data_IF_008263381789
#
_entry.id   IF_008263381789
#
_cell.length_a   1.000
_cell.length_b   1.000
_cell.length_c   1.000
_cell.angle_alpha   90.00
_cell.angle_beta   90.00
_cell.angle_gamma   90.00
#
_symmetry.space_group_name_H-M   'P 1'
#
loop_
_entity.id
_entity.type
_entity.pdbx_description
1 polymer ?
#
# COMPACT_ATOMS: atom_id res chain seq x y z
N UNK A 1 0.74 52.28 31.78
CA UNK A 1 1.68 51.52 30.41
C UNK A 1 0.91 50.77 29.57
N UNK A 2 0.13 51.40 28.47
CA UNK A 2 -1.02 51.27 28.01
C UNK A 2 -0.30 50.37 26.49
N UNK A 3 -0.14 48.52 26.23
CA UNK A 3 0.34 48.53 25.37
C UNK A 3 -0.49 47.97 23.74
N UNK A 4 -0.46 48.69 23.18
CA UNK A 4 -1.42 48.68 22.17
C UNK A 4 -0.74 47.22 21.38
N UNK A 5 -2.18 46.92 21.01
CA UNK A 5 -1.92 45.50 20.30
C UNK A 5 -2.44 45.79 18.79
N UNK A 6 -0.95 45.64 17.89
CA UNK A 6 -1.15 45.67 16.79
C UNK A 6 -2.40 45.02 16.11
N UNK A 7 -3.10 45.64 15.15
CA UNK A 7 -4.24 45.01 14.57
C UNK A 7 -3.15 44.25 13.50
N UNK A 8 -3.51 42.85 13.00
CA UNK A 8 -2.92 42.33 11.95
C UNK A 8 -4.31 42.40 11.36
N UNK A 9 -4.13 42.50 9.68
CA UNK A 9 -4.95 43.35 9.21
C UNK A 9 -5.80 41.73 8.04
N UNK A 10 -5.32 40.66 8.37
CA UNK A 10 -6.16 39.24 8.28
C UNK A 10 -7.01 38.71 8.93
N UNK A 11 -7.21 39.81 10.26
CA UNK A 11 -8.74 38.98 10.86
C UNK A 11 -9.52 39.89 10.90
N UNK A 12 -10.95 39.79 10.47
CA UNK A 12 -12.18 40.48 10.55
C UNK A 12 -12.67 39.36 12.06
N UNK A 13 -12.71 40.79 13.04
CA UNK A 13 -13.67 39.83 14.19
C UNK A 13 -14.80 40.61 14.24
N UNK A 14 -15.96 38.96 13.67
CA UNK A 14 -17.15 39.09 14.01
C UNK A 14 -17.72 38.75 15.67
N UNK A 15 -18.74 39.24 15.24
CA UNK A 15 -19.51 38.97 17.58
C UNK A 15 -19.91 37.66 17.26
N UNK A 16 -19.71 37.16 18.64
CA UNK A 16 -20.13 35.47 18.74
C UNK A 16 -21.16 34.41 18.05
N UNK A 17 -22.57 35.59 17.74
CA UNK A 17 -23.49 34.93 17.11
C UNK A 17 -23.11 34.98 15.57
N UNK A 18 -22.39 36.00 15.39
CA UNK A 18 -22.42 36.03 13.74
C UNK A 18 -20.86 35.15 13.53
N UNK A 19 -19.97 34.88 14.02
CA UNK A 19 -19.14 33.62 13.62
C UNK A 19 -19.44 32.49 13.54
N UNK A 20 -20.76 31.80 14.10
CA UNK A 20 -21.07 30.61 14.33
C UNK A 20 -22.14 30.83 12.79
N UNK A 21 -22.81 31.63 12.65
CA UNK A 21 -23.34 31.71 11.48
C UNK A 21 -22.61 31.93 10.13
N UNK A 22 -21.84 32.90 10.19
CA UNK A 22 -20.92 33.23 9.12
C UNK A 22 -20.07 31.48 8.80
N UNK A 23 -19.98 30.95 9.68
CA UNK A 23 -19.38 29.58 9.15
C UNK A 23 -20.44 28.29 8.46
N UNK A 24 -21.37 28.70 9.04
CA UNK A 24 -22.50 28.00 8.64
C UNK A 24 -23.00 28.27 6.91
N UNK A 25 -23.09 29.31 6.84
CA UNK A 25 -23.28 30.39 5.69
C UNK A 25 -22.27 29.55 4.48
N UNK A 26 -20.85 30.14 5.14
CA UNK A 26 -19.96 29.22 4.65
C UNK A 26 -20.17 27.90 3.59
N UNK A 27 -20.26 27.35 4.66
CA UNK A 27 -20.53 25.31 4.64
C UNK A 27 -21.43 25.55 3.36
N UNK A 28 -22.79 25.76 3.48
CA UNK A 28 -23.97 25.52 2.95
C UNK A 28 -23.59 26.50 1.28
N UNK A 29 -22.77 27.55 1.06
CA UNK A 29 -22.44 28.33 -0.22
C UNK A 29 -21.32 27.21 -0.50
N UNK A 30 -20.56 26.78 -0.07
CA UNK A 30 -19.61 25.89 -0.74
C UNK A 30 -19.90 24.38 -1.18
N UNK A 31 -21.11 24.06 -0.66
CA UNK A 31 -22.15 22.91 -1.06
C UNK A 31 -22.78 23.29 -2.11
N UNK A 32 -23.26 24.67 -2.57
CA UNK A 32 -24.27 24.61 -3.43
C UNK A 32 -23.35 25.57 -5.09
N UNK A 33 -21.98 25.56 -4.38
CA UNK A 33 -21.32 26.02 -5.35
C UNK A 33 -20.04 25.05 -6.04
N UNK A 34 -20.58 23.70 -5.41
CA UNK A 34 -19.33 23.01 -5.53
C UNK A 34 -18.02 22.97 -5.11
N UNK A 35 -17.79 23.91 -4.64
CA UNK A 35 -16.58 23.93 -3.95
C UNK A 35 -16.41 23.60 -2.48
N UNK A 36 -17.52 22.92 -1.91
CA UNK A 36 -16.78 22.35 -0.99
C UNK A 36 -15.75 20.98 -1.24
N UNK A 37 -14.81 21.11 0.00
CA UNK A 37 -13.71 19.68 0.10
C UNK A 37 -13.84 18.65 1.04
N UNK A 38 -13.89 19.38 2.47
CA UNK A 38 -14.17 18.14 3.23
C UNK A 38 -14.77 19.31 4.57
N UNK A 39 -14.87 18.76 5.72
CA UNK A 39 -15.67 19.49 6.94
C UNK A 39 -14.96 17.96 8.21
N UNK A 40 -14.22 18.86 9.09
CA UNK A 40 -13.93 18.20 10.37
C UNK A 40 -14.82 18.76 11.37
N UNK A 41 -15.13 18.04 12.28
CA UNK A 41 -15.34 18.58 13.72
C UNK A 41 -14.92 17.60 14.60
N UNK A 42 -14.38 18.31 15.62
CA UNK A 42 -13.07 17.53 17.06
C UNK A 42 -13.17 18.83 17.81
N UNK A 43 -12.52 18.34 18.90
CA UNK A 43 -12.72 18.59 20.29
C UNK A 43 -14.19 18.48 20.94
N UNK A 44 -14.59 17.29 21.24
CA UNK A 44 -16.16 16.73 21.62
C UNK A 44 -15.92 17.55 23.05
N UNK A 45 -17.15 17.69 23.38
CA UNK A 45 -17.24 18.52 24.47
C UNK A 45 -18.06 17.65 25.79
N UNK A 46 -18.25 16.52 25.93
CA UNK A 46 -18.89 15.00 26.97
C UNK A 46 -17.29 14.02 27.13
N UNK A 47 -17.55 13.63 28.17
CA UNK A 47 -16.74 12.89 28.24
C UNK A 47 -16.96 11.56 28.09
N UNK A 48 -16.01 11.21 27.12
CA UNK A 48 -15.64 9.94 26.61
C UNK A 48 -16.36 8.94 25.50
N UNK A 49 -18.30 8.94 25.57
CA UNK A 49 -18.53 8.31 25.16
C UNK A 49 -19.44 8.24 23.56
N UNK A 50 -19.21 9.90 23.51
CA UNK A 50 -19.82 10.26 22.41
C UNK A 50 -18.66 10.00 21.08
N UNK A 51 -19.19 10.30 19.68
CA UNK A 51 -18.15 10.26 18.79
C UNK A 51 -16.62 11.58 18.94
N UNK A 52 -15.80 11.17 18.68
CA UNK A 52 -14.65 12.09 18.83
C UNK A 52 -14.24 12.48 18.09
N UNK A 53 -14.73 12.49 16.95
CA UNK A 53 -14.66 12.77 15.57
C UNK A 53 -16.07 12.82 14.38
N UNK A 54 -16.08 14.09 13.82
CA UNK A 54 -17.01 13.93 12.74
C UNK A 54 -16.25 14.44 11.16
N UNK A 55 -16.23 13.46 10.42
CA UNK A 55 -15.72 13.82 8.86
C UNK A 55 -17.29 13.99 8.27
N UNK A 56 -17.15 14.78 7.11
CA UNK A 56 -18.03 15.28 6.35
C UNK A 56 -17.45 15.22 4.61
N UNK A 57 -18.11 14.94 3.78
CA UNK A 57 -17.67 14.64 2.37
C UNK A 57 -19.11 14.87 1.47
N UNK A 58 -18.96 15.38 0.33
CA UNK A 58 -19.71 15.16 -0.77
C UNK A 58 -19.58 14.14 -1.50
N UNK A 59 -20.49 13.28 -1.45
CA UNK A 59 -20.78 12.01 -2.23
C UNK A 59 -22.02 11.80 -3.36
N UNK A 60 -22.19 10.92 -4.15
CA UNK A 60 -23.31 10.39 -4.77
C UNK A 60 -23.74 9.04 -4.61
N UNK A 61 -24.95 9.39 -4.20
CA UNK A 61 -25.95 8.31 -3.70
C UNK A 61 -27.20 7.73 -4.73
N UNK A 62 -27.03 7.07 -5.23
CA UNK A 62 -28.36 6.83 -6.03
C UNK A 62 -28.50 8.22 -6.72
N UNK A 63 -27.67 8.59 -7.83
CA UNK A 63 -27.31 9.61 -8.65
C UNK A 63 -27.89 11.57 -7.54
N UNK A 64 -27.56 11.55 -6.47
CA UNK A 64 -28.05 12.55 -5.74
C UNK A 64 -27.12 12.76 -5.11
N UNK A 65 -26.50 14.11 -4.88
CA UNK A 65 -25.65 14.69 -4.19
C UNK A 65 -25.72 14.62 -2.99
N UNK A 66 -25.33 14.03 -1.76
CA UNK A 66 -25.29 14.09 -0.22
C UNK A 66 -24.43 14.13 0.22
N UNK A 67 -24.10 14.93 1.57
CA UNK A 67 -22.90 14.86 2.41
C UNK A 67 -22.80 13.44 3.19
N UNK A 68 -21.79 12.70 2.59
CA UNK A 68 -21.62 11.54 4.21
C UNK A 68 -20.93 11.85 5.00
N UNK A 69 -21.30 11.89 6.54
CA UNK A 69 -21.12 12.09 7.66
C UNK A 69 -20.21 10.84 8.36
N UNK A 70 -19.00 10.82 8.23
CA UNK A 70 -18.31 9.50 9.27
C UNK A 70 -18.12 10.03 10.85
N UNK A 71 -19.19 9.68 11.70
CA UNK A 71 -19.17 9.76 13.34
C UNK A 71 -18.09 9.27 13.91
N UNK A 72 -17.01 9.48 14.22
CA UNK A 72 -15.98 8.21 15.00
C UNK A 72 -16.23 8.00 16.36
N UNK A 73 -16.31 6.69 16.70
CA UNK A 73 -16.20 6.66 18.51
C UNK A 73 -15.03 5.56 18.38
N UNK A 74 -14.63 5.31 20.21
CA UNK A 74 -13.39 4.15 20.25
C UNK A 74 -13.46 3.41 19.79
N UNK A 75 -14.48 2.58 19.58
CA UNK A 75 -14.72 0.85 18.99
C UNK A 75 -15.60 1.07 17.80
N UNK A 76 -15.68 1.59 17.22
CA UNK A 76 -16.46 1.68 15.77
C UNK A 76 -17.17 3.18 15.43
N UNK A 77 -17.09 2.92 13.44
CA UNK A 77 -17.39 4.78 12.39
C UNK A 77 -19.07 4.63 12.46
N UNK A 78 -19.72 5.16 12.33
CA UNK A 78 -21.30 5.42 12.25
C UNK A 78 -21.09 6.44 10.72
N UNK A 79 -21.41 5.75 9.87
CA UNK A 79 -21.98 6.64 8.30
C UNK A 79 -23.53 7.35 8.53
N UNK A 80 -23.91 8.73 7.87
CA UNK A 80 -25.33 9.67 7.93
C UNK A 80 -24.73 10.32 6.66
N UNK A 81 -25.53 9.53 5.68
CA UNK A 81 -25.89 10.57 4.57
C UNK A 81 -27.07 11.26 4.39
N UNK A 82 -26.68 12.65 4.81
CA UNK A 82 -27.50 13.92 4.21
C UNK A 82 -27.79 14.74 3.37
N UNK A 83 -28.76 15.06 2.88
CA UNK A 83 -28.82 16.41 1.82
C UNK A 83 -28.02 17.41 1.99
N UNK A 84 -27.98 18.21 1.49
CA UNK A 84 -27.06 19.71 1.25
C UNK A 84 -27.72 20.15 2.77
N UNK A 85 -28.91 20.67 2.58
CA UNK A 85 -29.77 21.44 4.06
C UNK A 85 -30.11 20.66 5.02
N UNK A 86 -30.23 19.22 4.66
CA UNK A 86 -30.04 18.79 6.51
C UNK A 86 -28.78 18.71 6.71
N UNK A 87 -27.78 18.74 6.19
CA UNK A 87 -26.48 18.63 6.30
C UNK A 87 -26.13 19.90 7.35
N UNK A 88 -25.95 20.99 6.56
CA UNK A 88 -25.96 22.57 6.93
C UNK A 88 -26.84 22.41 8.43
N UNK A 89 -27.81 21.89 8.91
CA UNK A 89 -28.73 21.94 10.00
C UNK A 89 -28.37 20.77 11.15
N UNK A 90 -27.57 19.75 10.64
CA UNK A 90 -26.77 18.43 11.45
C UNK A 90 -25.74 19.36 11.80
N UNK A 91 -24.83 19.96 11.34
CA UNK A 91 -23.88 20.50 12.11
C UNK A 91 -23.82 21.58 12.60
N UNK A 92 -24.96 22.44 12.22
CA UNK A 92 -25.24 23.29 13.22
C UNK A 92 -25.96 22.87 14.36
N UNK A 93 -25.99 22.12 14.78
CA UNK A 93 -26.66 21.25 16.33
C UNK A 93 -25.16 20.57 16.80
N UNK A 94 -24.52 20.01 15.78
CA UNK A 94 -23.18 19.62 16.71
C UNK A 94 -22.32 20.36 17.12
N UNK A 95 -22.52 21.91 16.51
CA UNK A 95 -20.81 22.88 16.36
C UNK A 95 -21.34 24.14 17.64
N UNK A 96 -20.10 23.76 18.52
CA UNK A 96 -20.36 24.55 20.11
C UNK A 96 -21.23 23.91 20.89
N UNK A 97 -22.03 23.28 20.80
CA UNK A 97 -22.77 22.07 21.67
C UNK A 97 -21.75 20.50 21.97
N UNK A 98 -21.77 20.22 20.59
CA UNK A 98 -20.99 18.48 20.70
C UNK A 98 -19.51 19.10 20.94
N UNK A 99 -18.94 19.57 19.38
CA UNK A 99 -17.93 19.89 19.15
C UNK A 99 -17.46 21.47 19.43
N UNK A 100 -16.41 21.31 20.03
CA UNK A 100 -15.77 22.96 20.32
C UNK A 100 -14.57 23.27 19.04
N UNK A 101 -14.33 22.63 17.84
CA UNK A 101 -13.81 23.06 16.58
C UNK A 101 -14.27 22.36 15.65
N UNK A 102 -14.26 23.04 14.70
CA UNK A 102 -14.70 22.79 13.42
C UNK A 102 -13.59 23.61 12.02
N UNK A 103 -13.09 22.41 11.17
CA UNK A 103 -12.17 23.49 10.26
C UNK A 103 -12.65 22.55 8.90
N UNK A 104 -12.94 23.21 8.29
CA UNK A 104 -14.20 23.93 6.64
C UNK A 104 -12.85 23.86 4.98
N UNK A 105 -12.84 23.07 4.64
CA UNK A 105 -12.45 23.18 3.28
C UNK A 105 -12.59 23.60 2.31
N UNK A 106 -12.64 24.30 1.34
CA UNK A 106 -12.87 24.84 0.17
C UNK A 106 -12.14 24.97 -0.89
N UNK A 107 -12.25 25.10 -2.34
CA UNK A 107 -11.45 25.49 -2.90
C UNK A 107 -11.32 27.12 -3.33
N UNK A 108 -12.08 27.83 -2.31
CA UNK A 108 -11.82 29.33 -2.11
C UNK A 108 -11.13 29.63 -0.49
N UNK A 109 -11.13 28.87 0.33
CA UNK A 109 -10.46 29.10 1.16
C UNK A 109 -10.80 28.22 2.14
N UNK A 110 -9.86 28.26 3.28
CA UNK A 110 -9.79 27.52 4.49
C UNK A 110 -10.93 28.32 5.89
N UNK A 111 -11.49 27.69 6.45
CA UNK A 111 -12.35 28.29 7.79
C UNK A 111 -12.47 27.36 8.86
N UNK A 112 -11.61 27.72 10.13
CA UNK A 112 -11.88 27.20 11.39
C UNK A 112 -12.62 27.82 12.40
N UNK A 113 -13.22 27.37 13.11
CA UNK A 113 -13.91 27.66 14.33
C UNK A 113 -13.99 26.84 15.37
N UNK A 114 -13.75 28.10 16.56
CA UNK A 114 -12.93 27.31 17.51
C UNK A 114 -14.11 28.01 19.12
N UNK A 115 -14.38 27.39 19.44
CA UNK A 115 -15.33 27.61 20.88
C UNK A 115 -14.22 27.67 22.01
N UNK A 116 -14.44 28.73 23.05
CA UNK A 116 -13.51 28.86 23.99
C UNK A 116 -14.12 27.90 25.37
N UNK A 117 -13.85 27.90 26.45
CA UNK A 117 -14.08 27.61 28.15
C UNK A 117 -15.91 27.70 27.78
N UNK A 118 -16.05 29.24 27.74
CA UNK A 118 -16.74 29.92 27.99
C UNK A 118 -18.00 30.01 26.76
N UNK A 119 -17.76 28.61 25.72
CA UNK A 119 -18.69 28.49 24.33
C UNK A 119 -18.76 29.70 23.51
N UNK A 120 -17.62 30.58 23.90
CA UNK A 120 -18.10 32.01 22.58
C UNK A 120 -16.86 31.35 21.34
N UNK A 121 -17.54 31.51 19.94
CA UNK A 121 -16.69 31.17 18.57
C UNK A 121 -15.53 31.98 18.56
N UNK A 122 -14.92 31.91 18.01
CA UNK A 122 -14.34 33.06 16.92
C UNK A 122 -13.97 32.01 15.43
N UNK A 123 -14.16 32.31 14.69
CA UNK A 123 -13.96 32.55 12.84
C UNK A 123 -12.21 32.34 12.39
N UNK A 124 -11.47 31.77 12.07
CA UNK A 124 -10.28 31.87 11.46
C UNK A 124 -10.55 31.75 10.05
N UNK A 125 -10.15 32.51 8.95
CA UNK A 125 -9.97 32.36 7.87
C UNK A 125 -8.76 32.72 6.65
N UNK A 126 -8.40 31.62 6.23
CA UNK A 126 -7.58 31.91 5.41
C UNK A 126 -7.53 31.16 3.65
N UNK A 127 -6.38 31.52 3.48
CA UNK A 127 -6.34 31.10 1.57
C UNK A 127 -6.43 29.52 1.70
N UNK A 128 -6.83 29.09 0.28
CA UNK A 128 -7.29 27.75 0.15
C UNK A 128 -6.40 27.24 -0.03
N UNK A 129 -5.77 25.89 0.61
CA UNK A 129 -4.79 25.01 0.37
C UNK A 129 -4.75 23.52 -0.44
N UNK A 130 -6.11 23.44 -0.70
CA UNK A 130 -6.91 22.25 -1.25
C UNK A 130 -7.06 22.67 -3.01
N UNK A 131 -6.53 22.65 -4.04
CA UNK A 131 -6.91 22.96 -5.24
C UNK A 131 -7.82 21.95 -6.16
N UNK A 132 -8.14 21.25 -5.72
CA UNK A 132 -8.89 19.67 -6.26
C UNK A 132 -10.42 19.71 -5.90
N UNK A 133 -11.42 19.57 -6.52
CA UNK A 133 -12.50 19.21 -5.72
C UNK A 133 -12.53 18.00 -5.27
N UNK A 134 -13.16 17.39 -4.27
CA UNK A 134 -13.42 16.07 -4.10
C UNK A 134 -14.77 15.46 -5.74
N UNK A 135 -13.67 14.62 -5.66
CA UNK A 135 -14.25 13.44 -6.75
C UNK A 135 -15.65 13.12 -5.96
N UNK A 136 -16.84 13.08 -6.46
CA UNK A 136 -18.26 12.91 -5.84
C UNK A 136 -18.43 11.42 -6.13
N UNK A 137 -18.02 10.55 -6.91
CA UNK A 137 -17.86 8.74 -6.74
C UNK A 137 -17.67 8.17 -5.25
N UNK A 138 -18.25 7.65 -4.52
CA UNK A 138 -18.28 6.68 -3.46
C UNK A 138 -17.11 5.26 -3.25
N UNK A 139 -17.23 5.13 -4.71
CA UNK A 139 -15.92 4.23 -5.57
C UNK A 139 -14.81 5.79 -5.90
N UNK A 140 -13.72 5.57 -4.80
CA UNK A 140 -12.58 5.69 -5.38
C UNK A 140 -12.18 4.80 -6.55
N UNK A 141 -11.96 5.33 -7.46
CA UNK A 141 -12.12 4.31 -8.56
C UNK A 141 -10.04 5.02 -8.32
N UNK A 142 -10.24 3.37 -7.79
CA UNK A 142 -8.46 3.05 -7.51
C UNK A 142 -7.53 3.48 -8.73
N UNK A 143 -6.95 4.28 -9.33
CA UNK A 143 -6.19 5.04 -10.00
C UNK A 143 -5.87 2.92 -9.97
N UNK A 144 -5.87 2.60 -10.95
CA UNK A 144 -4.98 1.08 -11.13
C UNK A 144 -4.15 1.67 -12.63
N UNK A 145 -3.00 1.44 -11.95
CA UNK A 145 -1.62 1.51 -12.73
C UNK A 145 -1.73 1.04 -13.81
N UNK A 146 -2.08 -0.46 -13.74
CA UNK A 146 -2.64 -1.52 -14.91
C UNK A 146 -4.02 -1.03 -15.43
N UNK A 147 -4.37 -1.04 -16.68
CA UNK A 147 -5.54 -0.43 -17.23
C UNK A 147 -5.86 -2.03 -18.06
N UNK A 148 -6.79 -2.47 -18.25
CA UNK A 148 -7.41 -3.53 -19.35
C UNK A 148 -7.57 -2.98 -20.83
N UNK A 149 -7.90 -1.51 -20.80
CA UNK A 149 -8.34 -1.53 -22.01
C UNK A 149 -7.01 -1.52 -23.13
N UNK A 150 -6.95 -1.95 -24.34
CA UNK A 150 -6.43 -1.84 -25.09
C UNK A 150 -5.08 -2.84 -24.78
N UNK A 151 -4.91 -3.34 -23.61
CA UNK A 151 -3.31 -4.07 -23.34
C UNK A 151 -3.68 -5.38 -23.50
N UNK A 152 -2.37 -5.67 -25.00
CA UNK A 152 -2.62 -6.75 -25.60
C UNK A 152 -2.10 -8.05 -24.59
N UNK A 153 -1.37 -7.90 -23.64
CA UNK A 153 -0.70 -8.82 -22.79
C UNK A 153 -1.86 -9.05 -21.73
N UNK A 154 -2.82 -8.56 -21.01
CA UNK A 154 -3.79 -8.73 -20.07
C UNK A 154 -5.03 -9.92 -21.25
N UNK A 155 -4.94 -9.62 -22.31
CA UNK A 155 -5.95 -10.26 -23.15
C UNK A 155 -5.40 -11.17 -23.52
N UNK A 156 -4.07 -11.61 -24.12
CA UNK A 156 -3.57 -12.41 -24.38
C UNK A 156 -2.81 -13.88 -23.21
N UNK A 157 -2.85 -13.07 -21.90
CA UNK A 157 -3.16 -13.77 -21.34
C UNK A 157 -4.44 -14.27 -19.87
N UNK A 158 -5.72 -14.04 -20.94
CA UNK A 158 -6.81 -14.54 -20.38
C UNK A 158 -7.54 -13.41 -19.91
N UNK A 159 -7.34 -12.10 -19.16
CA UNK A 159 -7.46 -11.95 -17.79
C UNK A 159 -8.60 -10.62 -18.86
N UNK A 160 -8.57 -10.10 -19.37
CA UNK A 160 -9.01 -9.23 -20.48
C UNK A 160 -9.47 -9.81 -21.64
N UNK A 161 -11.15 -9.16 -22.37
CA UNK A 161 -11.47 -9.64 -23.29
C UNK A 161 -11.09 -8.86 -24.43
N UNK A 162 -11.17 -9.27 -26.03
CA UNK A 162 -11.28 -7.81 -27.08
C UNK A 162 -12.09 -6.50 -27.12
N UNK A 163 -13.11 -6.73 -26.34
CA UNK A 163 -13.46 -5.63 -25.50
C UNK A 163 -12.65 -4.47 -24.24
N UNK A 164 -11.98 -4.80 -23.83
CA UNK A 164 -11.19 -4.25 -22.94
C UNK A 164 -11.40 -4.44 -21.50
N UNK A 165 -12.91 -5.01 -21.26
CA UNK A 165 -13.08 -5.49 -19.90
C UNK A 165 -12.17 -6.99 -19.32
N UNK A 166 -12.56 -7.08 -18.34
CA UNK A 166 -11.56 -7.72 -17.54
C UNK A 166 -12.60 -9.16 -17.37
N UNK A 167 -12.46 -10.24 -17.72
CA UNK A 167 -13.49 -11.63 -18.17
C UNK A 167 -13.28 -11.62 -16.67
N UNK A 168 -14.76 -12.31 -16.15
CA UNK A 168 -14.94 -12.59 -14.71
C UNK A 168 -14.18 -13.41 -14.05
N UNK A 169 -13.63 -14.68 -14.58
CA UNK A 169 -12.79 -15.39 -14.29
C UNK A 169 -11.16 -14.64 -13.95
N UNK A 170 -11.11 -13.60 -14.89
CA UNK A 170 -9.92 -13.33 -14.79
C UNK A 170 -9.63 -11.90 -13.95
N UNK A 171 -11.21 -11.44 -13.36
CA UNK A 171 -11.43 -10.62 -12.14
C UNK A 171 -10.22 -10.83 -10.66
N UNK A 172 -9.74 -12.52 -10.51
CA UNK A 172 -8.73 -12.68 -9.18
C UNK A 172 -7.37 -11.95 -9.48
N UNK A 173 -7.20 -12.23 -11.09
CA UNK A 173 -5.34 -12.42 -11.13
C UNK A 173 -5.32 -10.91 -11.34
N UNK A 174 -6.19 -10.31 -11.68
CA UNK A 174 -6.38 -8.80 -12.12
C UNK A 174 -6.26 -7.94 -11.12
N UNK A 175 -6.84 -8.19 -9.95
CA UNK A 175 -6.86 -7.75 -8.91
C UNK A 175 -5.07 -7.91 -8.26
N UNK A 176 -4.86 -9.10 -8.14
CA UNK A 176 -3.74 -9.67 -7.38
C UNK A 176 -2.45 -8.47 -8.63
N UNK A 177 -2.49 -8.58 -9.99
CA UNK A 177 -1.78 -7.53 -10.71
C UNK A 177 -1.30 -6.47 -10.29
N UNK A 178 -2.98 -5.65 -9.92
CA UNK A 178 -2.94 -3.68 -9.49
C UNK A 178 -2.29 -3.82 -8.34
N UNK A 179 -2.38 -5.02 -6.76
CA UNK A 179 -1.91 -4.99 -6.03
C UNK A 179 -0.49 -4.90 -5.90
N UNK A 180 0.07 -5.96 -6.78
CA UNK A 180 1.66 -5.95 -6.76
C UNK A 180 2.08 -4.68 -7.51
N UNK A 181 1.46 -3.94 -8.52
CA UNK A 181 2.75 -2.91 -9.26
C UNK A 181 2.47 -1.47 -7.68
N UNK A 182 1.18 -1.45 -7.33
CA UNK A 182 0.75 -0.85 -5.97
C UNK A 182 2.15 -0.58 -4.74
N UNK A 183 2.37 -2.36 -4.42
CA UNK A 183 3.69 -2.56 -3.66
C UNK A 183 5.06 -1.90 -4.43
N UNK A 184 5.02 -2.65 -5.71
CA UNK A 184 6.49 -2.34 -6.14
C UNK A 184 6.84 -0.72 -6.46
N UNK A 185 5.58 -0.11 -7.18
CA UNK A 185 5.17 1.19 -7.01
C UNK A 185 5.96 2.11 -5.87
N UNK A 186 5.74 1.84 -4.47
CA UNK A 186 5.86 2.12 -3.39
C UNK A 186 7.48 1.69 -3.07
N UNK A 187 8.24 0.64 -3.46
CA UNK A 187 9.43 0.45 -2.67
C UNK A 187 9.86 1.07 -4.06
N UNK A 188 9.61 1.41 -4.94
CA UNK A 188 10.55 1.71 -6.11
C UNK A 188 10.71 3.46 -5.96
N UNK A 189 9.63 3.94 -5.53
CA UNK A 189 9.57 5.36 -4.46
C UNK A 189 10.90 5.96 -3.66
N UNK A 190 11.07 4.39 -3.26
CA UNK A 190 11.78 4.88 -1.56
C UNK A 190 13.72 4.42 -1.98
N UNK A 191 13.54 4.16 -3.76
CA UNK A 191 15.18 4.41 -4.17
C UNK A 191 14.72 4.83 -6.01
N UNK A 192 15.23 5.66 -5.96
CA UNK A 192 15.53 5.77 -7.32
C UNK A 192 16.25 4.64 -7.98
N UNK A 193 15.77 4.24 -9.33
CA UNK A 193 16.31 3.53 -9.85
C UNK A 193 17.02 4.19 -11.45
N UNK A 194 17.94 3.45 -12.10
CA UNK A 194 18.70 4.47 -12.91
C UNK A 194 17.24 4.32 -13.94
N UNK A 195 17.84 5.42 -14.95
CA UNK A 195 16.83 5.20 -16.21
C UNK A 195 16.41 3.51 -17.14
N UNK A 196 17.76 3.25 -16.99
CA UNK A 196 17.97 1.75 -17.65
C UNK A 196 17.56 0.68 -16.56
N UNK A 197 16.78 0.58 -16.18
CA UNK A 197 17.21 -0.49 -14.82
C UNK A 197 17.09 -1.93 -15.44
N UNK A 198 17.92 -2.29 -14.60
CA UNK A 198 17.93 -4.45 -15.11
C UNK A 198 17.08 -4.76 -13.80
N UNK A 199 16.40 -5.84 -14.35
CA UNK A 199 15.22 -6.45 -13.15
C UNK A 199 15.39 -7.53 -14.11
N UNK A 200 15.66 -8.66 -12.76
CA UNK A 200 15.51 -10.27 -12.93
C UNK A 200 14.36 -10.84 -12.21
N UNK A 201 13.13 -11.54 -12.67
CA UNK A 201 12.34 -12.23 -12.20
C UNK A 201 12.17 -13.14 -12.03
N UNK A 202 12.75 -14.18 -11.15
CA UNK A 202 13.47 -15.36 -11.08
C UNK A 202 12.08 -16.76 -10.82
N UNK A 203 11.42 -17.44 -11.62
CA UNK A 203 10.26 -18.19 -11.02
C UNK A 203 9.32 -16.87 -12.05
N UNK A 204 9.18 -16.71 -13.38
CA UNK A 204 8.18 -15.96 -13.93
C UNK A 204 7.36 -16.79 -14.28
N UNK A 205 6.75 -17.64 -14.96
CA UNK A 205 5.91 -18.37 -14.68
C UNK A 205 5.05 -17.90 -16.53
N UNK A 206 4.04 -17.64 -16.76
CA UNK A 206 3.26 -17.85 -17.64
C UNK A 206 3.74 -15.57 -17.41
N UNK A 207 4.53 -15.51 -17.15
CA UNK A 207 4.79 -13.97 -16.71
C UNK A 207 3.53 -12.79 -16.58
N UNK A 208 2.55 -13.09 -15.78
CA UNK A 208 1.29 -12.11 -15.48
C UNK A 208 2.29 -10.90 -15.14
N UNK A 209 2.92 -11.23 -14.30
CA UNK A 209 3.73 -10.33 -12.99
C UNK A 209 4.71 -9.28 -13.57
N UNK A 210 5.38 -10.06 -14.42
CA UNK A 210 6.72 -9.71 -14.85
C UNK A 210 6.51 -8.46 -15.96
N UNK A 211 4.97 -9.28 -17.17
CA UNK A 211 4.50 -8.26 -18.08
C UNK A 211 4.21 -6.83 -17.32
N UNK A 212 3.06 -6.86 -16.30
CA UNK A 212 2.58 -5.66 -15.43
C UNK A 212 3.66 -4.60 -14.81
N UNK A 213 4.60 -5.21 -14.45
CA UNK A 213 5.95 -4.96 -13.97
C UNK A 213 6.68 -4.06 -15.17
N UNK A 214 6.91 -5.10 -16.48
CA UNK A 214 7.22 -4.27 -17.38
C UNK A 214 6.34 -2.47 -18.04
N UNK A 215 5.54 -2.91 -17.67
CA UNK A 215 4.05 -2.01 -18.68
C UNK A 215 4.17 -1.01 -17.75
N UNK A 216 4.19 -1.16 -16.25
CA UNK A 216 4.41 0.41 -15.18
C UNK A 216 5.87 1.03 -15.59
N UNK A 217 6.81 0.01 -15.66
CA UNK A 217 8.11 0.86 -15.61
C UNK A 217 8.53 1.54 -16.79
N UNK A 218 7.85 0.97 -18.03
CA UNK A 218 8.32 1.86 -19.14
C UNK A 218 6.93 2.67 -19.68
N UNK A 219 5.78 2.17 -19.67
CA UNK A 219 4.67 2.93 -20.19
C UNK A 219 4.00 3.98 -18.71
N UNK A 220 4.12 3.68 -17.49
CA UNK A 220 3.96 5.01 -16.17
C UNK A 220 5.25 5.64 -16.25
N UNK A 221 6.00 4.90 -15.76
CA UNK A 221 7.54 5.67 -15.17
C UNK A 221 8.25 6.62 -16.11
N UNK A 222 8.26 6.21 -17.42
CA UNK A 222 9.10 6.44 -18.21
C UNK A 222 10.14 6.00 -18.44
N UNK A 223 10.80 5.10 -17.65
CA UNK A 223 12.02 4.48 -17.69
C UNK A 223 12.61 3.34 -19.17
N UNK A 224 13.39 2.85 -19.49
CA UNK A 224 14.06 1.89 -20.34
C UNK A 224 14.15 0.76 -19.52
N UNK A 225 13.29 -0.31 -19.44
CA UNK A 225 14.38 -1.17 -18.26
C UNK A 225 14.83 -2.75 -19.14
N UNK A 226 15.83 -3.40 -18.59
CA UNK A 226 15.50 -4.42 -19.01
C UNK A 226 15.30 -5.27 -17.92
N UNK A 227 14.01 -6.05 -18.03
CA UNK A 227 13.60 -7.45 -17.69
C UNK A 227 13.84 -8.53 -18.22
N UNK A 228 14.38 -9.80 -17.41
CA UNK A 228 14.64 -10.88 -17.31
C UNK A 228 13.59 -11.87 -16.78
N UNK A 229 12.93 -12.54 -17.58
CA UNK A 229 11.85 -13.46 -16.85
C UNK A 229 12.82 -15.05 -17.09
N UNK A 230 13.43 -15.07 -15.71
CA UNK A 230 13.63 -16.84 -15.69
C UNK A 230 12.59 -17.85 -15.65
N UNK A 231 12.84 -18.84 -16.18
CA UNK A 231 11.60 -19.82 -16.35
C UNK A 231 11.91 -20.80 -16.34
N UNK A 232 11.79 -22.64 -15.99
CA UNK A 232 12.34 -23.59 -16.52
C UNK A 232 11.93 -24.12 -17.58
N UNK A 233 10.76 -24.11 -18.13
CA UNK A 233 9.77 -24.81 -19.15
C UNK A 233 10.01 -23.79 -20.30
N UNK A 234 10.32 -24.28 -21.44
CA UNK A 234 10.97 -23.90 -22.53
C UNK A 234 9.25 -23.41 -23.57
N UNK A 235 8.83 -23.93 -23.14
CA UNK A 235 6.89 -23.75 -24.28
C UNK A 235 6.41 -22.24 -22.72
N UNK A 236 7.31 -21.93 -22.00
CA UNK A 236 6.47 -21.24 -21.69
C UNK A 236 7.15 -19.94 -22.38
N UNK A 237 8.55 -20.25 -21.69
CA UNK A 237 9.86 -19.12 -22.35
C UNK A 237 9.43 -18.42 -24.13
N UNK A 238 8.83 -19.29 -24.51
CA UNK A 238 8.50 -19.12 -25.89
C UNK A 238 7.15 -18.61 -26.39
N UNK A 239 6.84 -18.98 -25.21
CA UNK A 239 5.39 -17.96 -25.60
C UNK A 239 5.40 -16.87 -25.01
N UNK A 240 6.29 -16.67 -23.76
CA UNK A 240 6.58 -15.39 -22.90
C UNK A 240 7.55 -14.31 -23.60
N UNK A 241 8.08 -14.44 -24.59
CA UNK A 241 9.21 -14.18 -25.98
C UNK A 241 8.02 -13.55 -27.05
N UNK A 242 7.11 -14.47 -27.58
CA UNK A 242 6.51 -14.05 -28.53
C UNK A 242 5.30 -13.26 -28.01
N UNK A 243 4.91 -13.16 -26.98
CA UNK A 243 3.73 -12.21 -25.94
C UNK A 243 4.58 -10.92 -25.78
N UNK A 244 5.97 -10.66 -25.60
CA UNK A 244 6.60 -9.35 -25.55
C UNK A 244 6.94 -8.98 -26.98
N UNK A 245 7.18 -9.63 -27.57
CA UNK A 245 7.24 -8.91 -28.92
C UNK A 245 6.12 -8.36 -29.53
N UNK A 246 4.72 -9.21 -29.29
CA UNK A 246 3.35 -8.49 -30.05
C UNK A 246 3.05 -7.57 -28.97
N UNK A 247 3.97 -6.85 -27.53
CA UNK A 247 3.36 -5.56 -27.15
C UNK A 247 4.10 -4.89 -27.09
N UNK A 248 5.39 -5.17 -28.25
CA UNK A 248 6.26 -4.18 -28.44
C UNK A 248 7.50 -3.61 -27.31
N UNK A 249 7.15 -5.23 -26.18
CA UNK A 249 8.27 -4.91 -25.02
C UNK A 249 9.65 -5.10 -25.45
N UNK A 250 10.18 -4.29 -26.14
CA UNK A 250 11.51 -4.79 -26.78
C UNK A 250 12.52 -5.11 -25.53
N UNK A 251 12.21 -4.28 -24.14
CA UNK A 251 13.09 -4.61 -23.07
C UNK A 251 12.88 -5.59 -22.18
N UNK A 252 12.09 -6.25 -22.52
CA UNK A 252 11.37 -8.01 -22.04
C UNK A 252 11.14 -8.75 -22.54
N UNK A 253 12.71 -9.93 -21.77
CA UNK A 253 13.13 -11.15 -22.26
C UNK A 253 12.52 -12.15 -20.94
N UNK A 254 12.15 -13.37 -21.91
CA UNK A 254 12.40 -14.79 -21.02
C UNK A 254 13.29 -15.88 -21.77
N UNK A 255 14.05 -16.32 -20.41
CA UNK A 255 15.03 -17.44 -20.97
C UNK A 255 14.49 -18.79 -19.99
N UNK A 256 14.98 -19.90 -20.58
CA UNK A 256 15.12 -21.35 -20.46
C UNK A 256 16.28 -21.65 -19.41
N UNK A 257 16.32 -21.21 -18.06
CA UNK A 257 17.15 -21.76 -17.23
C UNK A 257 16.32 -22.02 -15.71
N UNK A 258 17.81 -22.76 -15.04
CA UNK A 258 17.39 -22.97 -13.45
C UNK A 258 17.70 -21.64 -12.53
N UNK A 259 16.91 -21.36 -11.31
CA UNK A 259 17.49 -20.30 -10.91
C UNK A 259 18.99 -20.22 -10.45
N UNK A 260 19.30 -21.54 -9.84
CA UNK A 260 20.74 -21.62 -9.43
C UNK A 260 21.45 -21.65 -10.29
N UNK A 261 21.29 -22.11 -12.04
CA UNK A 261 22.37 -22.23 -12.97
C UNK A 261 22.64 -20.49 -13.58
N UNK A 262 21.49 -20.02 -13.67
CA UNK A 262 21.45 -18.28 -14.28
C UNK A 262 22.11 -17.25 -13.98
N UNK A 263 23.19 -17.16 -14.28
CA UNK A 263 24.35 -15.93 -13.88
C UNK A 263 23.77 -14.44 -13.67
N UNK A 264 23.61 -14.09 -12.26
CA UNK A 264 23.62 -12.63 -12.14
C UNK A 264 24.79 -12.05 -13.10
N UNK A 265 24.26 -10.92 -13.53
CA UNK A 265 25.48 -9.67 -13.89
C UNK A 265 25.03 -8.77 -12.92
N UNK A 266 24.84 -7.63 -12.76
CA UNK A 266 24.94 -6.02 -11.94
C UNK A 266 23.09 -6.02 -12.47
N UNK A 267 22.83 -6.10 -11.11
CA UNK A 267 21.40 -6.10 -11.52
C UNK A 267 20.58 -4.71 -10.47
N UNK A 268 19.83 -4.00 -10.46
CA UNK A 268 19.22 -3.18 -9.65
C UNK A 268 17.63 -3.46 -9.03
N UNK A 269 17.35 -4.59 -9.41
CA UNK A 269 15.74 -5.15 -8.50
C UNK A 269 15.72 -6.66 -9.13
N UNK A 270 15.58 -7.62 -8.04
CA UNK A 270 15.81 -8.71 -7.85
C UNK A 270 13.80 -9.26 -7.49
N UNK A 271 13.39 -9.87 -8.42
CA UNK A 271 11.94 -10.59 -8.47
C UNK A 271 11.90 -12.13 -8.34
N UNK A 272 11.18 -12.95 -6.89
CA UNK A 272 11.18 -14.19 -7.27
C UNK A 272 9.47 -14.57 -6.37
N UNK A 273 8.73 -15.03 -7.20
CA UNK A 273 7.54 -14.55 -6.74
C UNK A 273 7.07 -16.32 -7.01
N UNK A 274 6.83 -17.20 -5.43
CA UNK A 274 6.43 -18.00 -5.50
C UNK A 274 7.89 -19.42 -6.08
N UNK A 275 8.58 -18.67 -6.15
CA UNK A 275 9.88 -19.53 -5.95
C UNK A 275 9.57 -20.70 -4.39
N UNK A 276 9.89 -21.60 -4.97
CA UNK A 276 9.27 -22.50 -3.33
C UNK A 276 11.03 -23.13 -2.93
N UNK A 277 10.49 -22.96 -1.26
CA UNK A 277 11.49 -23.82 -0.67
C UNK A 277 12.81 -23.10 -1.00
N UNK A 278 13.51 -23.58 -0.85
CA UNK A 278 15.47 -23.29 -1.53
C UNK A 278 15.62 -22.62 -2.65
N UNK A 279 14.85 -22.07 -3.55
CA UNK A 279 14.57 -21.09 -4.32
C UNK A 279 14.72 -19.98 -4.36
N UNK A 280 13.29 -19.05 -3.17
CA UNK A 280 13.92 -18.23 -2.80
C UNK A 280 15.39 -17.91 -2.30
N UNK A 281 15.94 -18.76 -1.48
CA UNK A 281 16.82 -18.77 -0.60
C UNK A 281 18.04 -18.78 -1.83
N UNK A 282 17.98 -19.65 -2.87
CA UNK A 282 19.40 -18.98 -4.31
C UNK A 282 18.44 -17.48 -4.96
N UNK A 283 17.13 -16.83 -5.06
CA UNK A 283 17.01 -16.06 -5.65
C UNK A 283 17.62 -14.64 -4.84
N UNK A 284 17.43 -14.69 -3.19
CA UNK A 284 18.01 -13.39 -2.51
C UNK A 284 19.12 -13.83 -2.62
N UNK A 285 20.18 -14.40 -2.19
CA UNK A 285 20.85 -14.99 -2.38
C UNK A 285 22.21 -14.08 -3.85
N UNK A 286 21.51 -14.17 -4.93
CA UNK A 286 21.86 -13.61 -6.24
C UNK A 286 21.46 -12.43 -5.98
N UNK A 287 20.33 -11.51 -5.43
CA UNK A 287 19.79 -10.25 -5.34
C UNK A 287 21.10 -9.64 -4.46
N UNK A 288 21.59 -10.09 -3.52
CA UNK A 288 22.84 -10.02 -2.61
C UNK A 288 24.01 -9.40 -3.11
N UNK A 289 24.52 -10.85 -3.94
CA UNK A 289 25.88 -11.03 -4.90
C UNK A 289 25.76 -9.73 -5.92
N UNK A 290 24.63 -9.75 -6.25
CA UNK A 290 24.33 -8.65 -7.82
C UNK A 290 24.28 -7.44 -7.28
N UNK A 291 24.09 -6.94 -5.80
CA UNK A 291 24.31 -6.03 -5.45
C UNK A 291 23.17 -4.75 -5.17
N UNK A 292 21.93 -5.66 -5.89
CA UNK A 292 20.94 -5.00 -5.89
C UNK A 292 20.27 -4.10 -4.74
N UNK A 293 19.38 -2.77 -5.62
CA UNK A 293 19.02 -1.71 -4.90
C UNK A 293 17.36 -2.58 -3.69
N UNK A 294 17.14 -3.19 -4.78
CA UNK A 294 15.39 -3.83 -4.21
C UNK A 294 15.49 -5.23 -4.23
N UNK A 295 15.30 -6.00 -3.68
CA UNK A 295 14.95 -7.52 -3.22
C UNK A 295 13.59 -7.66 -3.47
N UNK A 296 12.53 -8.43 -3.92
CA UNK A 296 11.45 -8.79 -3.45
C UNK A 296 10.87 -10.25 -3.62
N UNK A 297 10.68 -11.10 -2.74
CA UNK A 297 10.45 -12.15 -3.10
C UNK A 297 8.53 -12.65 -2.33
N UNK A 298 8.18 -13.36 -2.78
CA UNK A 298 6.89 -13.99 -2.34
C UNK A 298 6.82 -15.83 -1.96
N UNK A 299 7.90 -16.07 -0.73
CA UNK A 299 8.02 -17.49 -0.59
C UNK A 299 6.57 -18.31 -0.94
N UNK A 300 6.25 -19.70 -1.20
CA UNK A 300 5.49 -20.22 -1.38
C UNK A 300 5.57 -21.54 0.15
N UNK A 301 7.07 -22.25 0.38
CA UNK A 301 6.85 -23.82 0.44
C UNK A 301 8.01 -23.20 1.53
N UNK A 302 7.92 -24.28 2.78
CA UNK A 302 9.20 -23.96 3.67
C UNK A 302 9.68 -25.46 4.35
N UNK A 303 10.16 -26.51 3.41
CA UNK A 303 10.73 -28.13 4.21
C UNK A 303 12.25 -27.84 4.52
N UNK A 304 13.11 -26.94 4.12
CA UNK A 304 14.26 -26.81 4.59
C UNK A 304 14.32 -26.81 6.13
N UNK A 305 13.61 -26.21 6.94
CA UNK A 305 13.43 -25.61 8.36
C UNK A 305 12.84 -26.71 9.14
N UNK A 306 11.43 -27.28 8.41
CA UNK A 306 10.38 -27.98 9.08
C UNK A 306 11.13 -29.56 9.26
N UNK A 307 12.21 -29.57 8.50
CA UNK A 307 12.88 -31.28 8.82
C UNK A 307 13.88 -31.01 9.80
N UNK A 308 14.25 -30.21 10.22
CA UNK A 308 15.51 -29.80 11.40
C UNK A 308 14.83 -29.63 12.38
N UNK A 309 13.86 -28.74 12.00
CA UNK A 309 13.07 -28.18 13.57
C UNK A 309 12.33 -29.38 14.73
N UNK A 310 13.30 -29.26 16.10
CA UNK A 310 13.63 -29.40 16.90
C UNK A 310 13.21 -29.34 18.33
N UNK A 311 12.28 -28.74 18.71
CA UNK A 311 11.66 -27.10 19.44
C UNK A 311 11.98 -27.87 20.96
N UNK A 312 13.16 -27.08 21.60
CA UNK A 312 13.57 -27.62 23.07
C UNK A 312 12.92 -26.69 23.85
N UNK A 313 11.81 -26.08 23.63
CA UNK A 313 11.47 -25.07 24.48
C UNK A 313 9.79 -25.41 25.18
N UNK A 314 9.64 -24.47 25.82
CA UNK A 314 7.94 -24.64 26.17
C UNK A 314 6.66 -24.63 25.09
N UNK A 315 7.16 -24.23 24.28
CA UNK A 315 6.76 -23.97 22.73
C UNK A 315 6.55 -25.98 22.42
N UNK A 316 7.06 -26.96 22.68
CA UNK A 316 7.11 -28.15 22.25
C UNK A 316 5.51 -28.88 22.48
N UNK A 317 4.60 -28.75 22.86
CA UNK A 317 3.79 -29.45 23.32
C UNK A 317 2.59 -28.47 22.17
N UNK A 318 2.94 -27.43 21.35
CA UNK A 318 2.00 -26.83 20.65
C UNK A 318 2.35 -27.16 19.32
N UNK A 319 3.74 -27.76 19.30
CA UNK A 319 4.40 -28.10 17.83
C UNK A 319 4.31 -29.51 17.58
N UNK A 320 3.28 -30.22 18.37
CA UNK A 320 3.22 -31.70 18.50
C UNK A 320 2.52 -31.84 17.56
N UNK A 321 1.48 -30.60 17.59
CA UNK A 321 0.19 -30.83 16.16
C UNK A 321 1.39 -30.44 14.76
N UNK A 322 1.14 -31.31 13.77
CA UNK A 322 1.66 -31.17 12.60
C UNK A 322 2.02 -29.93 12.22
N UNK A 323 0.15 -29.23 11.80
CA UNK A 323 -0.13 -28.02 11.38
C UNK A 323 0.45 -26.87 12.22
N UNK A 324 0.70 -26.83 13.41
CA UNK A 324 1.14 -25.72 13.93
C UNK A 324 2.49 -25.71 13.91
N UNK A 325 3.24 -26.47 13.91
CA UNK A 325 4.67 -27.13 13.42
C UNK A 325 4.94 -26.36 12.36
N UNK A 326 4.19 -27.12 11.14
CA UNK A 326 4.46 -26.35 9.96
C UNK A 326 4.30 -24.75 9.66
N UNK A 327 2.97 -24.35 10.14
CA UNK A 327 3.02 -22.77 10.41
C UNK A 327 4.65 -22.13 11.14
N UNK A 328 4.91 -22.71 12.08
CA UNK A 328 5.82 -22.06 13.03
C UNK A 328 7.07 -22.17 12.01
N UNK A 329 7.38 -23.33 11.32
CA UNK A 329 8.64 -23.55 10.52
C UNK A 329 8.63 -22.47 8.94
N UNK A 330 7.16 -22.02 8.41
CA UNK A 330 7.21 -21.15 7.65
C UNK A 330 7.66 -19.52 8.24
N UNK A 331 7.08 -19.04 9.45
CA UNK A 331 7.33 -18.09 10.25
C UNK A 331 8.76 -17.91 10.67
N UNK A 332 9.14 -18.50 10.92
CA UNK A 332 10.69 -18.80 10.94
C UNK A 332 11.83 -18.67 10.00
N UNK A 333 11.66 -19.32 8.87
CA UNK A 333 12.23 -19.61 7.81
C UNK A 333 12.14 -18.15 7.17
N UNK A 334 10.93 -17.53 6.87
CA UNK A 334 10.73 -15.96 6.97
C UNK A 334 11.55 -14.95 7.29
N UNK A 335 10.98 -15.33 8.64
CA UNK A 335 11.62 -14.31 9.70
C UNK A 335 13.66 -14.39 9.70
N UNK A 336 14.03 -15.89 9.29
CA UNK A 336 15.50 -16.10 9.31
C UNK A 336 15.96 -14.88 7.67
N UNK A 337 14.63 -15.35 6.93
CA UNK A 337 15.46 -14.41 5.11
C UNK A 337 15.33 -13.02 5.74
N UNK A 338 14.35 -12.16 6.31
CA UNK A 338 14.41 -10.78 6.82
C UNK A 338 15.61 -10.41 7.90
N UNK A 339 16.23 -11.07 8.39
CA UNK A 339 17.07 -11.35 9.08
C UNK A 339 18.47 -11.10 8.60
N UNK A 340 18.64 -12.04 7.45
CA UNK A 340 20.12 -12.31 6.77
C UNK A 340 19.82 -11.05 5.39
N UNK A 341 18.72 -10.70 4.78
CA UNK A 341 18.70 -9.40 4.49
C UNK A 341 19.49 -8.34 5.54
N UNK A 342 18.45 -8.17 6.77
CA UNK A 342 18.93 -6.70 7.27
C UNK A 342 20.92 -6.94 7.74
N UNK A 343 21.31 -8.62 8.08
CA UNK A 343 22.82 -8.58 8.10
C UNK A 343 23.73 -7.97 7.12
N UNK A 344 23.21 -8.21 5.84
CA UNK A 344 23.74 -8.20 4.56
C UNK A 344 22.86 -6.72 3.80
N UNK A 345 22.61 -5.63 4.73
CA UNK A 345 22.57 -4.19 4.39
C UNK A 345 21.53 -3.87 3.52
N UNK A 346 20.22 -4.93 3.92
CA UNK A 346 18.91 -4.08 3.47
C UNK A 346 18.62 -3.77 4.75
N UNK A 347 17.75 -2.71 4.54
CA UNK A 347 16.23 -2.82 5.43
C UNK A 347 15.31 -3.94 4.84
N UNK A 348 14.69 -4.52 5.75
CA UNK A 348 13.90 -5.83 5.40
C UNK A 348 12.50 -5.45 5.75
N UNK A 349 10.94 -5.83 5.05
CA UNK A 349 9.98 -5.39 5.80
C UNK A 349 9.08 -6.95 5.25
N UNK A 350 8.14 -7.43 6.15
CA UNK A 350 7.38 -8.52 6.24
C UNK A 350 6.08 -7.93 5.99
N UNK A 351 5.12 -8.50 4.88
CA UNK A 351 3.93 -8.11 4.94
C UNK A 351 2.70 -8.63 4.17
N UNK A 352 1.80 -8.86 4.10
CA UNK A 352 1.03 -9.07 3.50
C UNK A 352 0.44 -8.44 2.37
N UNK A 353 0.31 -9.72 1.20
CA UNK A 353 0.39 -8.82 -0.42
C UNK A 353 -1.35 -8.61 -0.25
N UNK A 354 -2.19 -9.97 -0.20
CA UNK A 354 -3.11 -9.71 -0.75
C UNK A 354 -4.00 -10.46 0.24
N UNK A 355 -5.56 -10.12 0.61
CA UNK A 355 -6.12 -10.81 1.67
C UNK A 355 -6.32 -12.42 1.49
N UNK A 356 -6.04 -13.04 2.43
CA UNK A 356 -6.32 -13.92 3.06
C UNK A 356 -7.27 -15.37 2.48
N UNK A 357 -8.54 -14.23 1.60
CA UNK A 357 -9.33 -14.81 1.08
C UNK A 357 -9.30 -15.17 -0.43
N UNK A 358 -7.93 -14.90 -0.41
CA UNK A 358 -7.31 -15.24 -2.08
C UNK A 358 -6.36 -16.24 -1.75
N UNK A 359 -5.61 -16.53 -1.39
CA UNK A 359 -3.94 -17.48 -0.53
C UNK A 359 -3.86 -17.38 0.39
N UNK A 360 -3.45 -19.11 0.82
CA UNK A 360 -2.86 -19.07 2.27
C UNK A 360 -1.81 -18.61 2.46
N UNK A 361 -1.07 -18.17 1.12
CA UNK A 361 0.58 -17.90 1.04
C UNK A 361 0.55 -16.59 0.06
N UNK A 362 0.45 -15.39 1.28
CA UNK A 362 0.35 -14.06 0.70
C UNK A 362 1.16 -13.44 1.11
N UNK A 363 2.56 -13.67 1.67
CA UNK A 363 3.37 -12.99 2.68
C UNK A 363 4.76 -12.93 1.32
N UNK A 364 4.72 -11.31 1.67
CA UNK A 364 6.13 -10.76 0.90
C UNK A 364 6.73 -10.71 1.55
N UNK A 365 8.32 -10.56 1.74
CA UNK A 365 9.71 -10.04 1.73
C UNK A 365 9.91 -9.29 1.14
N UNK A 366 10.17 -7.79 1.24
CA UNK A 366 10.88 -6.98 0.82
C UNK A 366 12.38 -6.59 1.16
N UNK A 367 13.81 -6.55 1.02
CA UNK A 367 14.72 -5.89 1.21
C UNK A 367 14.97 -4.90 0.45
N UNK A 368 15.01 -3.66 0.65
CA UNK A 368 15.38 -2.45 0.19
C UNK A 368 16.77 -1.88 0.94
N UNK A 369 17.83 -1.86 -0.33
CA UNK A 369 19.47 -1.64 -0.07
C UNK A 369 19.57 -0.61 1.23
N UNK A 370 20.20 -0.52 2.26
CA UNK A 370 20.66 0.43 3.85
C UNK A 370 21.84 0.33 4.29
N UNK A 371 21.40 -0.09 5.52
CA UNK A 371 22.26 -0.58 6.36
C UNK A 371 22.95 -1.30 7.07
N UNK A 372 23.53 -2.08 7.16
CA UNK A 372 23.88 -3.59 7.41
C UNK A 372 23.20 -3.08 9.33
N UNK A 373 22.69 -4.20 10.01
CA UNK A 373 22.60 -4.95 10.76
C UNK A 373 23.25 -5.79 11.43
N UNK A 374 24.44 -5.70 12.17
CA UNK A 374 25.12 -6.71 12.40
C UNK A 374 24.37 -7.55 13.68
N UNK A 375 24.03 -7.03 14.28
CA UNK A 375 23.27 -7.33 15.51
C UNK A 375 22.31 -8.76 15.07
N UNK A 376 21.87 -8.73 13.67
CA UNK A 376 20.79 -10.16 13.43
C UNK A 376 21.81 -11.84 13.26
N UNK A 377 22.90 -11.63 12.79
CA UNK A 377 23.54 -12.61 12.73
C UNK A 377 23.34 -13.20 14.30
N UNK A 378 23.67 -12.62 15.43
CA UNK A 378 23.40 -13.35 16.91
C UNK A 378 21.87 -13.77 16.75
N UNK A 379 20.77 -12.83 16.46
CA UNK A 379 19.14 -13.09 16.31
C UNK A 379 19.01 -14.28 15.98
N UNK A 380 19.57 -14.83 14.08
CA UNK A 380 19.40 -15.94 13.76
C UNK A 380 20.01 -17.29 14.33
N UNK A 381 21.00 -16.64 15.27
CA UNK A 381 21.67 -18.12 15.94
C UNK A 381 20.50 -18.33 17.41
N UNK A 382 20.45 -17.73 17.89
CA UNK A 382 19.69 -17.62 18.96
C UNK A 382 18.03 -18.34 18.44
N UNK A 383 17.34 -17.72 17.19
CA UNK A 383 16.62 -18.73 16.70
C UNK A 383 16.72 -19.73 16.25
N UNK A 384 18.08 -20.20 15.97
CA UNK A 384 18.06 -21.94 15.71
C UNK A 384 18.45 -22.04 16.86
N UNK A 385 19.09 -21.80 17.58
CA UNK A 385 19.20 -22.71 18.70
C UNK A 385 18.38 -23.01 19.88
N UNK A 386 17.16 -22.20 19.84
CA UNK A 386 15.68 -22.17 20.01
C UNK A 386 14.83 -23.28 19.39
N UNK A 387 14.98 -23.32 18.03
CA UNK A 387 14.04 -24.66 17.58
C UNK A 387 15.14 -25.50 17.11
N UNK A 388 16.49 -25.82 17.33
CA UNK A 388 16.89 -26.95 17.13
C UNK A 388 17.37 -27.36 15.65
N UNK A 389 17.43 -25.63 15.60
CA UNK A 389 17.70 -25.90 13.99
C UNK A 389 19.08 -25.68 13.53
N UNK A 390 19.85 -26.30 12.70
CA UNK A 390 21.57 -26.48 12.14
C UNK A 390 21.76 -25.31 11.38
N UNK A 391 21.18 -25.49 10.54
CA UNK A 391 21.74 -24.64 9.12
C UNK A 391 20.06 -23.86 8.79
N UNK A 392 20.53 -22.98 8.37
CA UNK A 392 19.36 -22.14 7.19
C UNK A 392 19.97 -21.90 5.80
N UNK A 393 19.45 -22.59 4.45
CA UNK A 393 20.24 -22.97 3.81
C UNK A 393 20.72 -21.41 2.73
N UNK A 394 20.32 -20.41 3.05
CA UNK A 394 20.44 -19.07 3.09
C UNK A 394 21.61 -18.22 3.31
N UNK A 395 22.06 -18.91 4.46
CA UNK A 395 22.89 -18.79 5.45
C UNK A 395 24.47 -18.91 4.73
N UNK A 396 24.33 -20.33 3.86
CA UNK A 396 25.31 -21.12 3.27
C UNK A 396 25.55 -20.28 2.00
N UNK A 397 25.23 -18.90 1.85
CA UNK A 397 25.27 -18.72 0.29
C UNK A 397 25.38 -17.42 0.14
N UNK A 398 25.50 -16.62 1.46
CA UNK A 398 25.83 -15.16 1.39
C UNK A 398 27.22 -15.03 2.46
#
# INVERSE_FOLDING_TARGET
>A
MVQRYKENPNYSYLGPMEAAINFLTVFRDSLAAGSFVKLTLSKPSGGGEGPQNVFARLVEIRGAPVVSFTLRYPTKDETKNLPAEAAAAAVGRWLGQDFLNADLFTLNGNYTIRYNRKRIPKLFSSGATLSNAPEKTHDRKKQRLIRPEGNIYLQALGIAGPDGAVKKDGQKKFRQINKYIEIIDALIRKKNLPHEPIIVDMGAGKGYLTFALYDHLANNLGLKPQVWGVELRPALVDAGNDLAQKCGFEGLRFVAEDIGRFETGKLDMLIALHACDTATDLAIAKGIHSDAEIIVVAPCCHKQIRRQMDCQTEMSPIMAHGILAERQAELITDGIRALVLEEKGYSSNVFEFIETEHTPKNLIIAGIKGKSRPEAAEEIKAIKQQFGIDFHYLETLV
#
